data_IF_664363802898
#
_entry.id   IF_664363802898
#
_cell.length_a   1.000
_cell.length_b   1.000
_cell.length_c   1.000
_cell.angle_alpha   90.00
_cell.angle_beta   90.00
_cell.angle_gamma   90.00
#
_symmetry.space_group_name_H-M   'P 1'
#
loop_
_entity.id
_entity.type
_entity.pdbx_description
1 polymer ?
#
# COMPACT_ATOMS: atom_id res chain seq x y z
N UNK A 1 -15.33 10.33 1.08
CA UNK A 1 -14.54 9.97 -0.49
C UNK A 1 -13.00 10.04 -0.21
N UNK A 2 -12.22 8.95 0.05
CA UNK A 2 -10.38 9.19 -0.03
C UNK A 2 -10.07 10.15 -0.55
N UNK A 3 -9.32 11.22 -0.40
CA UNK A 3 -8.28 12.11 -0.85
C UNK A 3 -7.50 11.09 -1.63
N UNK A 4 -7.40 11.69 -2.95
CA UNK A 4 -5.84 10.93 -3.93
C UNK A 4 -4.68 11.79 -4.32
N UNK A 5 -3.17 12.14 -3.98
CA UNK A 5 -2.51 12.69 -5.00
C UNK A 5 -2.00 12.28 -5.89
N UNK A 6 -1.40 13.04 -7.24
CA UNK A 6 -1.16 12.49 -8.27
C UNK A 6 0.60 13.29 -8.01
N UNK A 7 1.06 12.55 -8.49
CA UNK A 7 3.05 12.39 -8.53
C UNK A 7 3.68 12.39 -10.16
N UNK A 8 4.63 12.90 -10.25
CA UNK A 8 5.48 12.13 -11.15
C UNK A 8 7.07 11.37 -10.61
N UNK A 9 7.01 9.96 -10.93
CA UNK A 9 7.96 9.52 -10.75
C UNK A 9 9.75 9.99 -10.76
N UNK A 10 9.43 10.89 -12.07
CA UNK A 10 10.00 11.10 -12.86
C UNK A 10 10.80 12.79 -12.24
N UNK A 11 9.97 13.11 -11.78
CA UNK A 11 10.11 14.63 -11.40
C UNK A 11 10.42 14.35 -9.93
N UNK A 12 9.37 13.70 -9.07
CA UNK A 12 9.06 13.52 -7.63
C UNK A 12 9.22 12.42 -6.91
N UNK A 13 9.86 11.53 -7.77
CA UNK A 13 10.26 10.58 -7.20
C UNK A 13 10.87 10.11 -5.83
N UNK A 14 11.64 11.20 -5.37
CA UNK A 14 12.79 11.32 -4.11
C UNK A 14 11.71 12.52 -2.87
N UNK A 15 10.56 12.90 -3.42
CA UNK A 15 9.97 14.00 -2.28
C UNK A 15 9.05 12.93 -1.43
N UNK A 16 9.40 13.26 -0.08
CA UNK A 16 9.03 12.55 0.85
C UNK A 16 7.69 12.48 1.22
N UNK A 17 6.77 11.69 0.86
CA UNK A 17 5.38 11.75 1.33
C UNK A 17 5.35 11.68 2.98
N UNK A 18 5.97 11.23 3.61
CA UNK A 18 5.90 10.90 5.11
C UNK A 18 7.54 11.00 5.26
N UNK A 19 7.76 10.60 6.74
CA UNK A 19 8.86 10.60 7.34
C UNK A 19 10.14 9.61 7.12
N UNK A 20 9.46 8.08 6.44
CA UNK A 20 9.77 7.03 5.81
C UNK A 20 9.71 6.74 4.51
N UNK A 21 8.75 7.44 3.97
CA UNK A 21 8.35 7.04 2.95
C UNK A 21 8.41 7.98 1.55
N UNK A 22 8.75 7.73 -0.06
CA UNK A 22 9.30 8.43 -0.92
C UNK A 22 7.74 8.39 -1.92
N UNK A 23 7.38 8.69 -3.03
CA UNK A 23 6.60 9.01 -3.90
C UNK A 23 7.39 7.83 -4.66
N UNK A 24 8.67 7.20 -5.10
CA UNK A 24 8.97 6.49 -5.77
C UNK A 24 8.90 4.99 -5.37
N UNK A 25 8.17 4.60 -4.14
CA UNK A 25 7.98 3.24 -3.32
C UNK A 25 6.75 3.56 -3.81
N UNK A 26 5.96 4.32 -4.68
CA UNK A 26 4.64 3.86 -4.41
C UNK A 26 4.31 3.53 -6.06
N UNK A 27 5.08 3.72 -7.04
CA UNK A 27 5.06 3.57 -8.46
C UNK A 27 4.68 2.32 -8.99
N UNK A 28 4.27 2.43 -10.32
CA UNK A 28 3.71 0.91 -10.82
C UNK A 28 5.16 0.59 -11.46
N UNK A 29 4.92 -0.85 -11.40
CA UNK A 29 6.37 -1.82 -11.99
C UNK A 29 6.13 -1.57 -13.26
N UNK A 30 5.43 -1.10 -13.99
CA UNK A 30 5.43 -1.26 -15.61
C UNK A 30 6.45 0.20 -15.64
N UNK A 31 6.70 1.17 -15.13
CA UNK A 31 7.75 1.97 -15.45
C UNK A 31 6.92 3.14 -15.72
N UNK A 32 5.62 3.55 -15.30
CA UNK A 32 4.53 4.27 -15.79
C UNK A 32 4.85 5.88 -15.04
N UNK A 33 5.23 6.87 -15.19
CA UNK A 33 5.67 7.94 -14.44
C UNK A 33 4.59 8.65 -13.41
N UNK A 34 3.48 8.55 -14.00
CA UNK A 34 2.09 9.54 -13.16
C UNK A 34 2.00 7.56 -11.68
N UNK A 35 1.92 8.42 -10.68
CA UNK A 35 2.03 7.47 -9.22
C UNK A 35 1.06 8.10 -8.58
N UNK A 36 -0.36 7.45 -8.25
CA UNK A 36 -1.02 8.26 -7.26
C UNK A 36 -1.19 7.40 -6.22
N UNK A 37 -1.50 8.66 -5.17
CA UNK A 37 -0.79 7.94 -3.27
C UNK A 37 -1.79 8.36 -2.80
N UNK A 38 -2.80 7.97 -1.93
CA UNK A 38 -3.54 8.64 -0.89
C UNK A 38 -3.45 8.96 0.46
N UNK A 39 -3.04 10.55 0.60
CA UNK A 39 -2.28 10.62 1.99
C UNK A 39 -2.78 9.62 3.39
N UNK A 40 -4.25 9.38 3.31
CA UNK A 40 -4.59 8.15 4.05
C UNK A 40 -3.84 6.73 4.38
N UNK A 41 -3.49 6.34 3.00
CA UNK A 41 -2.69 5.46 2.54
C UNK A 41 -1.05 5.48 3.69
N UNK A 42 -0.31 6.53 2.77
CA UNK A 42 0.90 6.96 3.51
C UNK A 42 0.49 6.90 5.52
N UNK A 43 -0.22 7.95 6.52
CA UNK A 43 -0.20 7.52 7.42
C UNK A 43 -0.54 5.95 7.82
N UNK A 44 -1.25 5.57 7.24
CA UNK A 44 -1.44 3.84 7.67
C UNK A 44 -0.12 3.04 7.61
N UNK A 45 1.04 3.09 7.04
CA UNK A 45 2.37 2.67 6.30
C UNK A 45 3.34 3.50 7.41
N UNK A 46 3.01 4.47 7.90
CA UNK A 46 4.11 5.67 8.26
C UNK A 46 3.81 4.96 10.15
N UNK A 47 2.73 4.64 10.48
CA UNK A 47 2.43 3.80 11.94
C UNK A 47 2.67 2.74 11.64
N UNK A 48 2.75 2.01 10.83
CA UNK A 48 3.11 0.57 10.99
C UNK A 48 4.60 0.54 10.70
N UNK A 49 5.52 1.34 10.06
CA UNK A 49 6.34 1.77 10.11
C UNK A 49 6.93 1.92 11.45
N UNK A 50 6.76 3.23 12.41
CA UNK A 50 6.56 3.61 13.50
C UNK A 50 6.67 2.43 14.64
N UNK A 51 5.59 1.75 14.53
CA UNK A 51 5.31 0.31 15.33
C UNK A 51 6.51 -0.37 15.68
N UNK A 52 7.02 -1.10 14.66
CA UNK A 52 7.75 -2.23 14.36
C UNK A 52 9.11 -1.62 14.84
N UNK A 53 9.60 0.15 14.10
CA UNK A 53 10.64 0.18 14.23
C UNK A 53 11.60 -0.67 12.81
N UNK A 54 10.90 -0.91 12.22
CA UNK A 54 11.85 -1.84 10.81
C UNK A 54 11.17 -0.98 9.80
N UNK A 55 12.40 -1.25 8.73
CA UNK A 55 11.77 -0.94 7.31
C UNK A 55 10.66 -1.78 6.92
N UNK A 56 9.82 -1.01 6.35
CA UNK A 56 8.37 -1.01 5.15
C UNK A 56 8.95 -1.42 3.93
N UNK A 57 8.89 -2.70 3.19
CA UNK A 57 9.07 -2.82 1.98
C UNK A 57 7.56 -2.76 1.12
N UNK A 58 7.15 -1.88 0.24
CA UNK A 58 6.59 -1.68 -0.41
C UNK A 58 6.55 -2.42 -1.65
N UNK A 59 6.29 -4.00 -1.68
CA UNK A 59 5.90 -4.64 -2.95
C UNK A 59 5.41 -4.52 -4.43
N UNK A 60 4.30 -3.66 -4.14
CA UNK A 60 3.13 -3.40 -5.13
C UNK A 60 2.57 -1.53 -4.52
N UNK A 61 2.66 -0.45 -4.73
CA UNK A 61 1.89 0.32 -5.00
C UNK A 61 0.46 0.46 -5.87
N UNK A 62 0.65 1.86 -6.75
CA UNK A 62 0.00 2.08 -7.47
C UNK A 62 -0.16 0.89 -8.28
N UNK A 63 -1.10 0.63 -9.21
CA UNK A 63 -1.18 0.04 -10.47
C UNK A 63 -2.17 0.34 -11.73
N UNK A 64 -1.78 0.75 -12.79
CA UNK A 64 -2.32 0.96 -13.97
C UNK A 64 -3.08 -0.46 -14.35
N UNK A 65 -4.40 0.06 -14.91
CA UNK A 65 -5.32 -0.88 -15.26
C UNK A 65 -4.65 -2.07 -15.61
N UNK A 66 -4.17 -1.59 -17.18
CA UNK A 66 -3.21 -3.04 -17.65
C UNK A 66 -2.60 -3.93 -17.04
N UNK A 67 -1.66 -2.98 -16.31
CA UNK A 67 -0.49 -3.43 -15.48
C UNK A 67 -1.34 -4.60 -14.27
N UNK A 68 -2.47 -3.99 -13.50
CA UNK A 68 -3.04 -4.76 -12.66
C UNK A 68 -3.87 -6.36 -13.48
N UNK A 69 -4.31 -5.86 -14.65
CA UNK A 69 -4.91 -7.16 -15.15
C UNK A 69 -3.88 -7.95 -15.10
N UNK A 70 -2.41 -7.91 -16.17
CA UNK A 70 -1.49 -8.61 -16.30
C UNK A 70 -1.05 -9.68 -15.10
N UNK A 71 -0.78 -8.73 -13.86
CA UNK A 71 -0.74 -9.82 -12.52
C UNK A 71 -1.72 -10.03 -12.06
N UNK A 72 -2.69 -10.09 -12.43
CA UNK A 72 -3.86 -10.90 -11.87
C UNK A 72 -4.89 -10.25 -11.12
N UNK A 73 -4.59 -9.06 -10.61
CA UNK A 73 -5.12 -8.12 -9.96
C UNK A 73 -7.06 -8.02 -10.07
N UNK A 74 -7.48 -7.92 -9.25
CA UNK A 74 -8.78 -8.41 -9.31
C UNK A 74 -9.23 -6.49 -10.25
N UNK A 75 -10.48 -6.78 -11.22
CA UNK A 75 -10.59 -5.77 -11.70
C UNK A 75 -11.17 -4.67 -10.90
N UNK A 76 -10.89 -3.31 -10.89
CA UNK A 76 -11.11 -2.15 -10.14
C UNK A 76 -10.02 -2.40 -8.36
N UNK A 77 -9.54 -3.22 -8.61
CA UNK A 77 -8.79 -3.24 -7.54
C UNK A 77 -8.28 -1.84 -6.92
N UNK A 78 -8.06 -1.69 -5.41
CA UNK A 78 -7.97 -0.52 -4.79
C UNK A 78 -6.25 0.01 -5.02
N UNK A 79 -5.79 -0.88 -5.34
CA UNK A 79 -3.65 -0.61 -6.29
C UNK A 79 -4.34 0.45 -7.32
N UNK A 80 -5.65 0.42 -7.78
CA UNK A 80 -5.63 1.07 -9.50
C UNK A 80 -6.02 2.58 -8.88
N UNK A 81 -6.63 2.39 -7.80
CA UNK A 81 -6.84 4.16 -7.56
C UNK A 81 -5.60 4.95 -6.43
N UNK A 82 -4.78 3.92 -5.92
CA UNK A 82 -3.69 4.40 -5.03
C UNK A 82 -3.68 4.33 -3.73
N UNK A 83 -4.74 3.53 -3.53
CA UNK A 83 -5.22 3.76 -1.78
C UNK A 83 -4.76 2.15 -1.53
N UNK A 84 -3.46 1.30 -2.07
CA UNK A 84 -3.65 0.37 -1.72
C UNK A 84 -1.79 0.19 -1.73
N UNK A 85 -1.34 -1.28 -1.12
CA UNK A 85 0.01 -1.26 -0.62
C UNK A 85 -0.05 -2.67 -0.16
N UNK A 86 0.93 -3.62 -0.91
CA UNK A 86 1.11 -4.56 -0.51
C UNK A 86 2.31 -4.40 -0.04
N UNK A 87 2.69 -4.67 1.72
CA UNK A 87 3.92 -4.50 2.25
C UNK A 87 4.43 -5.74 2.84
N UNK A 88 5.96 -5.91 3.18
CA UNK A 88 6.49 -6.79 3.97
C UNK A 88 7.39 -6.72 4.87
N UNK A 89 7.47 -6.71 5.83
CA UNK A 89 8.65 -6.75 6.93
C UNK A 89 9.43 -7.33 7.36
N UNK A 90 11.31 -7.63 6.89
CA UNK A 90 11.82 -8.95 7.26
C UNK A 90 11.79 -9.00 8.96
N UNK A 91 11.59 -10.03 9.27
CA UNK A 91 11.60 -10.46 11.06
C UNK A 91 10.31 -10.12 11.24
N UNK A 92 8.95 -9.88 10.78
CA UNK A 92 8.36 -9.42 11.09
C UNK A 92 6.81 -10.29 10.65
N UNK A 93 6.10 -11.00 11.09
CA UNK A 93 5.05 -12.12 10.27
C UNK A 93 4.06 -11.31 9.91
N UNK A 94 3.83 -12.07 8.63
CA UNK A 94 2.21 -11.57 8.23
C UNK A 94 1.01 -11.28 9.29
N UNK A 95 0.95 -11.95 10.08
CA UNK A 95 -0.26 -12.34 10.88
C UNK A 95 0.34 -11.15 12.06
N UNK A 96 1.19 -10.36 12.15
CA UNK A 96 1.84 -9.30 13.29
C UNK A 96 1.23 -7.69 12.68
N UNK A 97 2.11 -8.42 11.71
CA UNK A 97 1.83 -6.83 10.23
C UNK A 97 0.20 -6.42 10.36
N UNK A 98 -0.91 -7.44 9.89
CA UNK A 98 -2.15 -7.59 9.79
C UNK A 98 -2.74 -7.10 10.58
N UNK A 99 -2.56 -7.53 12.05
CA UNK A 99 -2.44 -7.30 13.12
C UNK A 99 -2.98 -5.86 13.65
N UNK A 100 -1.68 -5.15 13.63
CA UNK A 100 -1.57 -3.97 13.72
C UNK A 100 -2.10 -3.27 13.08
N UNK A 101 -1.94 -3.38 11.36
CA UNK A 101 -2.78 -2.68 10.61
C UNK A 101 -4.59 -2.54 10.68
N UNK A 102 -4.78 -3.73 11.18
CA UNK A 102 -6.18 -3.83 11.75
C UNK A 102 -6.56 -2.79 13.20
N UNK A 103 -5.86 -2.88 14.00
CA UNK A 103 -6.07 -2.03 14.81
C UNK A 103 -5.80 -0.44 14.96
N UNK A 104 -4.89 0.33 13.90
CA UNK A 104 -5.21 1.24 13.41
C UNK A 104 -6.95 1.65 12.57
N UNK A 105 -7.29 0.63 12.11
CA UNK A 105 -8.17 0.58 10.95
C UNK A 105 -9.26 -0.29 11.65
N UNK A 106 -10.18 0.45 12.81
CA UNK A 106 -10.94 -0.38 13.39
C UNK A 106 -12.02 -0.70 12.40
N UNK A 107 -12.63 0.23 12.18
CA UNK A 107 -13.86 0.17 10.97
C UNK A 107 -14.13 0.64 9.77
N UNK A 108 -13.11 0.78 8.91
CA UNK A 108 -12.43 1.11 7.76
C UNK A 108 -11.39 0.57 6.92
N UNK A 109 -11.05 0.59 6.06
CA UNK A 109 -9.92 -0.06 5.17
C UNK A 109 -9.44 -1.48 5.18
N UNK A 110 -9.15 -2.12 4.11
CA UNK A 110 -8.54 -3.08 3.76
C UNK A 110 -7.41 -3.82 4.36
N UNK A 111 -7.93 -4.97 4.70
CA UNK A 111 -6.10 -5.89 5.12
C UNK A 111 -6.70 -7.49 4.86
N UNK A 112 -5.63 -7.64 3.77
CA UNK A 112 -5.82 -8.89 3.68
C UNK A 112 -4.12 -9.59 3.92
N UNK A 113 -3.84 -11.24 4.26
CA UNK A 113 -3.15 -11.54 4.60
C UNK A 113 -2.46 -12.64 3.21
N UNK A 114 -1.69 -12.73 3.20
CA UNK A 114 -0.60 -13.57 2.11
C UNK A 114 0.08 -14.14 2.53
N UNK A 115 -0.52 -15.35 3.77
CA UNK A 115 0.74 -16.11 3.97
C UNK A 115 1.89 -16.68 3.32
N UNK A 116 1.08 -17.16 1.98
CA UNK A 116 2.69 -18.21 1.12
C UNK A 116 3.24 -16.82 0.65
N UNK A 117 2.71 -15.86 0.11
CA UNK A 117 3.78 -15.06 -0.87
C UNK A 117 4.18 -14.30 0.33
N UNK A 118 4.33 -13.89 1.65
CA UNK A 118 5.01 -13.63 2.84
C UNK A 118 4.48 -11.75 2.49
N UNK A 119 3.34 -11.61 2.00
CA UNK A 119 2.96 -9.91 2.40
C UNK A 119 1.52 -9.74 2.63
N UNK A 120 1.51 -8.89 2.68
CA UNK A 120 -0.14 -7.54 3.66
C UNK A 120 -0.21 -7.13 2.65
N UNK A 121 -1.83 -7.43 2.48
CA UNK A 121 -2.48 -5.84 2.05
C UNK A 121 -3.00 -5.07 2.69
N UNK A 122 -2.26 -3.86 2.75
CA UNK A 122 -3.65 -2.66 2.97
C UNK A 122 -4.26 -1.74 2.09
N UNK A 123 -5.40 -1.18 2.44
CA UNK A 123 -5.92 0.11 1.84
C UNK A 123 -6.79 0.78 2.40
N UNK A 124 -6.81 2.38 1.53
CA UNK A 124 -7.74 3.00 2.81
C UNK A 124 -8.97 3.49 2.31
N UNK A 125 -9.56 1.91 1.65
CA UNK A 125 -10.94 2.11 1.54
C UNK A 125 -12.47 2.62 2.61
N UNK A 126 -12.99 2.88 2.31
CA UNK A 126 -14.06 3.54 3.44
C UNK A 126 -15.06 2.67 4.30
N UNK A 127 -15.03 1.65 4.09
CA UNK A 127 -15.93 0.25 4.53
C UNK A 127 -14.59 -0.73 4.53
N UNK A 128 -14.62 -1.28 6.15
CA UNK A 128 -13.78 -2.68 6.50
C UNK A 128 -14.10 -3.71 5.84
N UNK A 129 -12.57 -4.19 5.08
CA UNK A 129 -12.29 -5.25 4.10
C UNK A 129 -11.56 -6.09 5.25
N UNK A 130 -11.61 -7.27 5.44
CA UNK A 130 -10.70 -8.38 5.70
C UNK A 130 -11.15 -9.56 4.76
N UNK A 131 -9.51 -10.61 4.77
CA UNK A 131 -9.48 -11.78 4.00
C UNK A 131 -8.14 -11.99 4.27
N UNK A 132 -7.81 -13.35 3.62
CA UNK A 132 -6.92 -14.19 3.61
C UNK A 132 -6.70 -14.59 1.82
N UNK A 133 -5.95 -14.73 1.47
CA UNK A 133 -5.41 -14.51 0.00
C UNK A 133 -4.56 -15.94 -0.21
#
# INVERSE_FOLDING_TARGET
>A
MVEINAYSKKKDGAKKLSTNFTVKEFACNDGTDAVFVAPRLVMVLQSIRSHFGKAVNINSGYRTPPYNAQVGGVDGSQHTYGTAADISIKGVSVADVAAYARSIMPDWGGVGIYKEQGFVHVDARETRADWNG
#
